data_IF_041671505912
#
_entry.id   IF_041671505912
#
_cell.length_a   1.000
_cell.length_b   1.000
_cell.length_c   1.000
_cell.angle_alpha   90.00
_cell.angle_beta   90.00
_cell.angle_gamma   90.00
#
_symmetry.space_group_name_H-M   'P 1'
#
loop_
_entity.id
_entity.type
_entity.pdbx_description
1 polymer ?
#
# COMPACT_ATOMS: atom_id res chain seq x y z
N UNK A 1 -28.18 -19.69 64.19
CA UNK A 1 -27.27 -18.91 62.92
C UNK A 1 -27.14 -19.60 62.55
N UNK A 2 -27.95 -19.26 61.00
CA UNK A 2 -27.45 -19.57 59.78
C UNK A 2 -26.49 -19.19 59.00
N UNK A 3 -25.44 -19.66 58.53
CA UNK A 3 -24.04 -19.23 57.79
C UNK A 3 -25.08 -19.41 56.38
N UNK A 4 -25.19 -18.32 55.67
CA UNK A 4 -24.99 -17.66 54.42
C UNK A 4 -23.92 -17.83 53.56
N UNK A 5 -23.32 -18.94 52.59
CA UNK A 5 -22.67 -19.16 52.01
C UNK A 5 -22.56 -18.12 50.42
N UNK A 6 -22.09 -17.31 50.20
CA UNK A 6 -21.95 -16.53 49.31
C UNK A 6 -21.01 -17.40 48.09
N UNK A 7 -21.95 -17.91 47.58
CA UNK A 7 -20.34 -18.03 45.56
C UNK A 7 -20.52 -17.24 44.51
N UNK A 8 -19.13 -16.74 44.94
CA UNK A 8 -19.05 -15.45 43.92
C UNK A 8 -18.55 -16.38 42.81
N UNK A 9 -19.65 -16.94 41.68
CA UNK A 9 -19.13 -17.01 40.32
C UNK A 9 -18.51 -16.43 39.40
N UNK A 10 -16.88 -16.35 39.39
CA UNK A 10 -16.22 -15.78 38.46
C UNK A 10 -16.29 -16.51 37.92
N UNK A 11 -16.94 -15.31 36.43
CA UNK A 11 -16.83 -15.29 34.96
C UNK A 11 -15.67 -15.64 34.04
N UNK A 12 -14.65 -16.32 33.96
CA UNK A 12 -13.65 -16.23 33.27
C UNK A 12 -14.04 -15.80 31.75
N UNK A 13 -14.00 -14.98 31.58
CA UNK A 13 -13.75 -14.60 30.16
C UNK A 13 -12.96 -15.12 29.37
N UNK A 14 -12.91 -16.27 29.05
CA UNK A 14 -11.89 -16.37 27.76
C UNK A 14 -11.71 -15.65 26.34
N UNK A 15 -11.14 -14.78 26.43
CA UNK A 15 -10.52 -14.32 24.99
C UNK A 15 -10.39 -15.40 24.69
N UNK A 16 -10.57 -15.93 23.57
CA UNK A 16 -10.13 -16.70 22.39
C UNK A 16 -9.55 -15.92 21.69
N UNK A 17 -7.70 -15.36 21.80
CA UNK A 17 -6.97 -14.31 21.34
C UNK A 17 -6.86 -15.78 19.73
N UNK A 18 -8.03 -15.02 18.72
CA UNK A 18 -8.01 -15.71 17.34
C UNK A 18 -6.36 -15.38 17.05
N UNK A 19 -5.83 -16.32 16.95
CA UNK A 19 -4.24 -16.36 16.44
C UNK A 19 -4.35 -16.70 14.67
N UNK A 20 -3.64 -15.08 14.47
CA UNK A 20 -3.72 -15.75 12.74
C UNK A 20 -2.95 -16.52 12.59
N UNK A 21 -2.93 -16.89 11.22
CA UNK A 21 -2.71 -18.21 10.61
C UNK A 21 -1.30 -17.86 10.20
N UNK A 22 0.16 -18.86 10.10
CA UNK A 22 1.56 -18.19 9.95
C UNK A 22 0.90 -17.65 8.04
N UNK A 23 1.66 -16.94 7.85
CA UNK A 23 1.37 -17.09 6.24
C UNK A 23 0.47 -15.97 5.93
N UNK A 24 -0.68 -15.64 6.64
CA UNK A 24 -1.76 -15.30 6.25
C UNK A 24 -1.54 -13.83 5.83
N UNK A 25 -2.31 -13.48 4.56
CA UNK A 25 -2.03 -12.03 4.04
C UNK A 25 -2.81 -11.04 5.12
N UNK A 26 -2.40 -9.77 5.35
CA UNK A 26 -3.27 -8.88 5.91
C UNK A 26 -3.27 -7.57 5.37
N UNK A 27 -4.64 -7.19 5.29
CA UNK A 27 -5.38 -5.69 4.83
C UNK A 27 -5.33 -5.28 6.10
N UNK A 28 -5.31 -3.77 5.68
CA UNK A 28 -5.44 -2.57 6.44
C UNK A 28 -6.55 -1.68 5.58
N UNK A 29 -7.55 -1.63 6.04
CA UNK A 29 -8.53 -0.78 5.49
C UNK A 29 -8.36 0.66 6.17
N UNK A 30 -8.06 1.96 5.63
CA UNK A 30 -8.02 2.93 6.25
C UNK A 30 -9.47 3.73 6.84
N UNK A 31 -9.24 4.45 7.75
CA UNK A 31 -11.07 5.30 8.04
C UNK A 31 -9.98 6.26 9.06
N UNK A 32 -8.59 6.75 8.71
CA UNK A 32 -8.22 7.59 9.40
C UNK A 32 -8.49 9.68 8.63
N UNK A 33 -8.61 9.24 7.11
CA UNK A 33 -8.63 10.50 6.28
C UNK A 33 -10.06 10.74 6.03
N UNK A 34 -11.25 10.58 6.68
CA UNK A 34 -12.54 10.93 6.54
C UNK A 34 -12.88 10.06 5.40
N UNK A 35 -12.83 8.82 5.23
CA UNK A 35 -13.24 7.75 4.11
C UNK A 35 -15.14 7.96 4.11
N UNK A 36 -15.63 8.62 3.72
CA UNK A 36 -17.07 9.02 3.55
C UNK A 36 -17.67 9.82 1.73
N UNK A 37 -18.79 9.02 1.64
CA UNK A 37 -19.47 9.29 0.59
C UNK A 37 -20.54 10.67 1.18
N UNK A 38 -20.57 11.06 2.41
CA UNK A 38 -21.58 12.11 3.14
C UNK A 38 -22.91 11.58 2.81
N UNK A 39 -22.96 10.07 2.62
CA UNK A 39 -24.05 9.25 3.44
C UNK A 39 -23.66 7.72 3.55
N UNK A 40 -22.48 7.70 2.92
CA UNK A 40 -22.26 6.61 3.98
C UNK A 40 -20.57 6.49 4.23
N UNK A 41 -20.17 5.29 4.91
CA UNK A 41 -18.97 5.53 4.58
C UNK A 41 -18.31 4.09 4.34
N UNK A 42 -16.83 4.17 3.85
CA UNK A 42 -16.18 3.82 3.38
C UNK A 42 -15.19 3.03 3.86
N UNK A 43 -16.08 2.08 4.70
CA UNK A 43 -15.29 0.87 5.92
C UNK A 43 -15.58 -0.46 5.33
N UNK A 44 -15.09 -1.62 6.11
CA UNK A 44 -15.81 -2.42 6.55
C UNK A 44 -17.04 -2.86 7.25
N UNK A 45 -17.01 -2.14 8.47
CA UNK A 45 -17.65 -2.20 9.69
C UNK A 45 -17.92 -1.36 10.22
N UNK A 46 -19.51 0.22 10.08
CA UNK A 46 -18.89 1.63 10.55
C UNK A 46 -19.50 1.08 12.33
N UNK A 47 -18.82 2.26 12.60
CA UNK A 47 -18.79 2.61 14.49
C UNK A 47 -17.93 3.90 14.41
N UNK A 48 -18.35 4.59 15.64
CA UNK A 48 -17.28 5.68 16.21
C UNK A 48 -16.16 5.52 16.57
N UNK A 49 -15.61 4.35 16.01
CA UNK A 49 -14.41 4.38 16.36
C UNK A 49 -13.57 4.09 14.86
N UNK A 50 -14.12 4.16 13.71
CA UNK A 50 -13.66 4.02 11.76
C UNK A 50 -14.14 5.18 11.64
N UNK A 51 -14.63 6.36 11.97
CA UNK A 51 -15.40 7.41 11.52
C UNK A 51 -14.95 8.73 12.03
N UNK A 52 -13.74 9.35 11.11
CA UNK A 52 -13.05 10.75 11.31
C UNK A 52 -13.60 11.58 11.25
N UNK A 53 -14.97 11.44 10.33
CA UNK A 53 -15.92 12.34 10.17
C UNK A 53 -16.70 12.92 11.39
N UNK A 54 -16.95 11.65 12.00
CA UNK A 54 -17.81 12.06 13.27
C UNK A 54 -17.37 12.84 14.69
N UNK A 55 -15.73 12.78 14.56
CA UNK A 55 -14.63 12.71 15.22
C UNK A 55 -14.45 14.12 15.13
N UNK A 56 -14.64 15.03 14.17
CA UNK A 56 -14.26 16.25 14.03
C UNK A 56 -15.58 17.45 14.03
N UNK A 57 -16.88 16.85 14.02
CA UNK A 57 -18.07 17.25 14.09
C UNK A 57 -18.36 18.01 12.93
N UNK A 58 -17.86 17.04 12.15
CA UNK A 58 -18.25 18.15 10.62
C UNK A 58 -19.54 16.95 10.35
N UNK A 59 -20.71 18.13 9.84
CA UNK A 59 -21.74 17.63 9.25
C UNK A 59 -21.60 17.53 7.65
N UNK A 60 -22.11 16.05 7.15
CA UNK A 60 -22.01 16.21 5.49
C UNK A 60 -23.09 16.75 5.14
N UNK A 61 -23.06 17.16 3.78
CA UNK A 61 -24.40 18.12 2.77
C UNK A 61 -26.02 16.78 2.99
N UNK A 62 -25.79 15.76 3.67
CA UNK A 62 -27.31 14.65 3.97
C UNK A 62 -27.34 14.67 5.44
N UNK A 63 -26.56 15.23 6.47
CA UNK A 63 -27.34 15.17 7.46
C UNK A 63 -26.35 14.52 8.91
N UNK A 64 -26.30 14.10 9.74
CA UNK A 64 -25.80 13.66 11.15
C UNK A 64 -25.64 12.21 11.08
N UNK A 65 -24.42 11.90 10.64
CA UNK A 65 -23.83 10.23 10.03
C UNK A 65 -23.95 9.83 11.36
N UNK A 66 -24.32 8.98 12.20
CA UNK A 66 -24.14 8.68 13.65
C UNK A 66 -24.50 7.12 14.08
N UNK A 67 -23.53 6.43 14.45
CA UNK A 67 -23.56 5.38 14.02
C UNK A 67 -23.77 4.22 16.07
N UNK A 68 -24.79 4.20 15.98
CA UNK A 68 -25.23 3.33 17.29
C UNK A 68 -24.75 1.77 16.58
N UNK A 69 -24.08 1.66 15.87
CA UNK A 69 -23.63 -0.03 15.62
C UNK A 69 -22.59 -0.21 16.65
N UNK A 70 -22.58 -1.13 17.67
CA UNK A 70 -21.36 -1.70 18.40
C UNK A 70 -19.98 -2.47 17.65
N UNK A 71 -19.64 -1.88 16.55
CA UNK A 71 -18.84 -2.38 15.98
C UNK A 71 -17.69 -2.87 16.66
N UNK A 72 -16.65 -3.96 16.69
CA UNK A 72 -15.51 -4.79 17.13
C UNK A 72 -13.95 -4.18 16.27
N UNK A 73 -13.87 -3.56 16.56
CA UNK A 73 -12.12 -2.61 16.43
C UNK A 73 -11.21 -3.06 17.44
N UNK A 74 -10.41 -3.58 16.33
CA UNK A 74 -9.98 -3.14 14.97
C UNK A 74 -10.15 -3.76 14.02
N UNK A 75 -10.97 -5.36 14.93
CA UNK A 75 -11.29 -6.14 13.63
C UNK A 75 -12.83 -7.54 13.69
N UNK A 76 -13.68 -6.74 12.92
CA UNK A 76 -14.75 -7.57 13.34
C UNK A 76 -14.37 -8.59 13.16
N UNK A 77 -15.29 -10.01 13.41
CA UNK A 77 -15.24 -11.45 13.99
C UNK A 77 -15.26 -11.90 12.35
N UNK A 78 -14.12 -12.46 12.20
CA UNK A 78 -13.90 -12.95 10.88
C UNK A 78 -14.58 -14.71 10.87
N UNK A 79 -14.09 -15.61 11.93
CA UNK A 79 -14.40 -16.54 12.45
C UNK A 79 -15.75 -17.18 11.54
N UNK A 80 -16.44 -16.32 11.73
CA UNK A 80 -17.60 -17.11 11.18
C UNK A 80 -18.03 -16.25 9.75
N UNK A 81 -17.22 -16.53 8.67
CA UNK A 81 -17.66 -15.55 7.25
C UNK A 81 -17.30 -16.95 6.21
N UNK A 82 -18.13 -16.83 5.70
CA UNK A 82 -18.61 -18.06 4.81
C UNK A 82 -18.41 -17.78 3.63
N UNK A 83 -18.65 -18.97 2.43
CA UNK A 83 -19.18 -18.10 1.20
C UNK A 83 -20.32 -17.59 0.98
N UNK A 84 -20.92 -17.79 1.91
CA UNK A 84 -22.80 -17.91 1.98
C UNK A 84 -22.80 -16.44 2.91
N UNK A 85 -22.28 -16.19 3.72
CA UNK A 85 -22.32 -14.67 4.63
C UNK A 85 -22.68 -13.73 3.50
N UNK A 86 -23.66 -13.30 4.13
CA UNK A 86 -24.47 -11.63 3.42
C UNK A 86 -23.55 -10.81 3.58
N UNK A 87 -23.79 -9.70 2.32
CA UNK A 87 -22.90 -8.77 2.36
C UNK A 87 -23.53 -7.83 3.51
N UNK A 88 -24.31 -7.83 4.14
CA UNK A 88 -24.86 -6.80 5.29
C UNK A 88 -24.37 -7.48 6.47
N UNK A 89 -23.41 -8.47 6.88
CA UNK A 89 -22.68 -9.45 7.57
C UNK A 89 -21.79 -8.11 8.49
N UNK A 90 -21.23 -7.11 7.93
CA UNK A 90 -20.73 -6.12 8.30
C UNK A 90 -21.96 -4.85 7.91
N UNK A 91 -21.37 -3.45 8.60
CA UNK A 91 -22.38 -2.81 8.21
C UNK A 91 -21.63 -1.69 7.69
N UNK A 92 -21.06 -1.77 6.65
CA UNK A 92 -19.85 -0.92 6.05
C UNK A 92 -20.12 -0.86 4.38
N UNK A 93 -20.06 0.33 3.62
CA UNK A 93 -19.86 0.17 2.14
C UNK A 93 -18.91 -0.81 1.68
N UNK A 94 -17.76 -1.37 2.22
CA UNK A 94 -16.80 -2.22 1.86
C UNK A 94 -17.13 -3.45 2.46
N UNK A 95 -17.90 -3.56 3.35
CA UNK A 95 -18.40 -4.66 3.88
C UNK A 95 -17.97 -6.24 3.13
N UNK A 96 -18.68 -6.38 1.49
CA UNK A 96 -18.57 -7.09 0.92
C UNK A 96 -17.51 -7.70 0.02
N UNK A 97 -16.58 -6.30 -0.13
CA UNK A 97 -15.32 -6.60 -0.63
C UNK A 97 -14.52 -7.12 0.31
N UNK A 98 -14.51 -6.77 1.77
CA UNK A 98 -13.99 -7.68 3.24
C UNK A 98 -14.53 -8.37 3.00
N UNK A 99 -15.71 -9.27 3.17
CA UNK A 99 -15.74 -10.77 3.93
C UNK A 99 -15.09 -11.71 2.01
N UNK A 100 -14.77 -11.14 0.84
CA UNK A 100 -14.54 -11.63 -0.11
C UNK A 100 -13.03 -11.86 0.21
N UNK A 101 -12.41 -10.84 0.68
CA UNK A 101 -11.32 -10.93 1.06
C UNK A 101 -10.89 -12.00 2.37
N UNK A 102 -12.02 -11.88 2.90
CA UNK A 102 -11.89 -13.10 4.35
C UNK A 102 -12.23 -14.53 3.75
N UNK A 103 -12.91 -14.63 2.77
CA UNK A 103 -13.13 -15.90 1.77
C UNK A 103 -12.15 -16.57 1.14
N UNK A 104 -11.30 -15.41 0.56
CA UNK A 104 -9.98 -15.53 0.14
C UNK A 104 -8.85 -16.11 0.54
N UNK A 105 -9.02 -16.18 2.35
CA UNK A 105 -7.93 -16.33 3.21
C UNK A 105 -7.44 -15.15 3.78
N UNK A 106 -8.05 -14.17 3.76
CA UNK A 106 -6.84 -13.04 4.25
C UNK A 106 -7.35 -12.65 5.09
N UNK A 107 -6.83 -11.46 6.22
CA UNK A 107 -7.42 -11.05 7.67
C UNK A 107 -7.53 -9.55 6.97
N UNK A 108 -8.82 -9.34 7.23
CA UNK A 108 -8.67 -7.77 7.32
C UNK A 108 -8.96 -6.97 8.45
N UNK A 109 -8.49 -5.69 9.14
CA UNK A 109 -8.17 -5.20 9.83
C UNK A 109 -8.57 -3.36 9.41
N UNK A 110 -9.60 -2.76 10.23
CA UNK A 110 -10.31 -1.57 10.16
C UNK A 110 -8.40 -0.37 11.09
N UNK A 111 -8.13 0.44 10.21
CA UNK A 111 -7.19 1.36 11.16
C UNK A 111 -8.21 2.54 11.76
N UNK A 112 -8.97 3.10 12.76
CA UNK A 112 -9.71 3.75 12.87
C UNK A 112 -9.40 5.11 12.76
N UNK A 113 -10.32 6.14 13.18
CA UNK A 113 -10.22 7.46 12.91
C UNK A 113 -9.16 7.81 14.18
N UNK A 114 -8.80 7.55 15.13
CA UNK A 114 -8.09 7.62 15.79
C UNK A 114 -6.41 7.20 15.37
N UNK A 115 -6.54 6.56 14.43
CA UNK A 115 -5.34 5.81 14.41
C UNK A 115 -4.05 6.49 13.71
N UNK A 116 -3.01 5.92 13.46
CA UNK A 116 -2.57 6.73 12.18
C UNK A 116 -1.15 5.79 11.65
N UNK A 117 -1.28 6.60 10.12
CA UNK A 117 -0.73 5.14 9.78
C UNK A 117 1.19 5.24 9.61
N UNK A 118 1.82 4.80 9.99
CA UNK A 118 3.04 4.64 10.17
C UNK A 118 3.97 3.19 9.57
N UNK A 119 5.00 3.31 9.37
CA UNK A 119 5.73 2.48 8.70
C UNK A 119 7.15 2.42 9.95
N UNK A 120 7.64 0.67 10.52
CA UNK A 120 8.50 0.57 10.63
C UNK A 120 8.76 1.25 12.37
N UNK A 121 7.34 1.56 12.97
CA UNK A 121 7.67 1.94 14.26
C UNK A 121 6.93 0.76 15.09
N UNK A 122 6.58 0.98 16.24
CA UNK A 122 6.16 0.68 17.12
C UNK A 122 4.63 0.36 17.96
N UNK A 123 3.82 0.83 16.67
CA UNK A 123 2.52 1.03 16.53
C UNK A 123 1.98 -0.25 16.34
N UNK A 124 0.75 -0.61 17.08
CA UNK A 124 0.15 -1.99 16.78
C UNK A 124 -0.37 -2.36 15.39
N UNK A 125 -0.96 -1.42 15.00
CA UNK A 125 -1.20 -1.42 13.40
C UNK A 125 0.03 -0.45 12.75
N UNK A 126 0.76 -0.92 12.77
CA UNK A 126 1.67 -0.59 11.70
C UNK A 126 1.86 -1.06 10.30
N UNK A 127 2.00 -0.05 9.49
CA UNK A 127 1.98 -0.97 8.09
C UNK A 127 3.28 -2.17 7.86
N UNK A 128 4.05 -1.99 8.53
CA UNK A 128 4.74 -3.41 8.69
C UNK A 128 4.33 -4.29 8.93
N UNK A 129 3.43 -4.68 9.40
CA UNK A 129 2.43 -5.81 9.66
C UNK A 129 1.77 -6.15 8.75
N UNK A 130 1.43 -5.68 7.85
CA UNK A 130 -0.20 -5.84 6.71
C UNK A 130 0.93 -5.90 5.51
N UNK A 131 -0.08 -6.48 4.40
CA UNK A 131 0.21 -7.03 3.34
C UNK A 131 -0.52 -5.89 2.12
N UNK A 132 -1.25 -5.24 2.80
CA UNK A 132 -2.35 -4.22 1.88
C UNK A 132 -2.76 -3.34 2.57
N UNK A 133 -2.74 -2.34 2.04
CA UNK A 133 -3.27 -1.28 2.51
C UNK A 133 -4.41 -0.41 1.85
N UNK A 134 -5.29 0.07 2.04
CA UNK A 134 -6.90 0.23 1.41
C UNK A 134 -7.44 1.62 1.75
N UNK A 135 -7.27 1.93 1.11
CA UNK A 135 -8.02 3.83 1.83
C UNK A 135 -8.86 4.10 0.17
N UNK A 136 -10.24 4.36 0.46
CA UNK A 136 -11.52 4.81 -0.32
C UNK A 136 -11.84 5.78 0.05
N UNK A 137 -11.74 6.91 -1.32
CA UNK A 137 -11.98 8.45 -1.10
C UNK A 137 -11.64 9.40 0.24
N UNK A 138 -10.35 9.24 0.67
CA UNK A 138 -9.74 10.08 1.19
C UNK A 138 -10.21 11.38 1.18
N UNK A 139 -10.70 12.19 2.51
CA UNK A 139 -10.80 13.59 2.51
C UNK A 139 -10.37 14.43 3.09
N UNK A 140 -8.95 13.69 3.78
CA UNK A 140 -8.23 14.26 4.71
C UNK A 140 -6.42 14.26 4.08
N UNK A 141 -5.87 15.58 3.73
CA UNK A 141 -4.75 15.32 2.63
C UNK A 141 -3.65 14.84 3.82
N UNK A 142 -2.61 13.69 3.35
CA UNK A 142 -1.64 12.61 4.25
C UNK A 142 -0.43 13.86 4.46
N UNK A 143 -0.43 13.51 5.68
CA UNK A 143 0.72 14.37 6.48
C UNK A 143 2.16 13.83 5.53
N UNK A 144 3.30 14.71 6.07
CA UNK A 144 4.34 14.27 5.23
C UNK A 144 4.94 12.85 6.02
N UNK A 145 5.11 12.93 7.45
CA UNK A 145 5.05 11.58 7.17
C UNK A 145 4.57 10.37 7.21
N UNK A 146 3.39 10.24 6.92
CA UNK A 146 2.38 9.26 6.72
C UNK A 146 2.66 9.21 5.07
N UNK A 147 2.83 9.86 4.44
CA UNK A 147 3.29 10.13 2.93
C UNK A 147 4.29 9.46 2.49
N UNK A 148 5.44 9.53 3.86
CA UNK A 148 7.04 9.10 3.95
C UNK A 148 6.51 7.31 4.01
N UNK A 149 5.67 6.94 5.60
CA UNK A 149 4.96 5.97 5.80
C UNK A 149 4.81 5.11 4.58
N UNK A 150 3.53 5.38 3.32
CA UNK A 150 2.86 4.82 2.60
C UNK A 150 4.30 4.58 1.42
N UNK A 151 4.88 5.61 0.97
CA UNK A 151 5.92 5.32 0.14
C UNK A 151 6.75 4.73 0.50
N UNK A 152 7.60 4.24 1.69
CA UNK A 152 8.60 3.25 2.09
C UNK A 152 7.98 1.79 2.08
N UNK A 153 6.17 1.98 3.03
CA UNK A 153 5.53 0.48 2.99
C UNK A 153 6.06 0.18 1.58
N UNK A 154 4.94 0.66 0.05
CA UNK A 154 5.27 0.21 -1.13
C UNK A 154 7.25 -0.01 -1.54
N UNK A 155 7.81 1.01 -1.42
CA UNK A 155 8.91 0.26 -1.33
C UNK A 155 9.58 -0.93 -1.34
N UNK A 156 9.34 -1.29 -0.13
CA UNK A 156 9.57 -2.45 0.64
C UNK A 156 9.25 -3.27 0.83
N UNK A 157 7.63 -3.39 -0.01
CA UNK A 157 7.33 -5.10 -0.35
C UNK A 157 5.79 -4.99 0.00
N UNK A 158 5.15 -4.17 0.61
CA UNK A 158 3.75 -3.54 0.63
C UNK A 158 3.02 -3.11 -0.54
N UNK A 159 1.81 -3.59 -0.36
CA UNK A 159 1.13 -3.53 -1.63
C UNK A 159 0.04 -1.82 -1.25
N UNK A 160 -0.28 -0.57 -2.08
CA UNK A 160 -1.75 0.06 -2.00
C UNK A 160 -2.75 -0.25 -2.71
N UNK A 161 -3.72 -0.34 -2.40
CA UNK A 161 -5.13 -0.02 -3.71
C UNK A 161 -5.60 1.70 -2.67
N UNK A 162 -5.33 1.96 -4.05
CA UNK A 162 -5.52 3.28 -4.13
C UNK A 162 -7.22 3.71 -4.78
N UNK A 163 -8.62 3.97 -3.87
CA UNK A 163 -9.63 4.50 -4.75
C UNK A 163 -10.27 6.09 -4.72
N UNK A 164 -9.80 6.32 -5.69
CA UNK A 164 -10.26 7.56 -5.40
C UNK A 164 -12.12 7.81 -6.27
N UNK A 165 -12.51 9.44 -6.11
CA UNK A 165 -13.82 9.22 -6.57
C UNK A 165 -13.39 10.72 -7.44
N UNK A 166 -14.76 11.58 -7.80
CA UNK A 166 -14.90 12.67 -8.79
C UNK A 166 -14.05 13.78 -8.12
N UNK A 167 -13.92 14.74 -8.99
CA UNK A 167 -13.51 16.20 -8.49
C UNK A 167 -14.81 16.80 -7.88
N UNK A 168 -14.49 17.71 -6.52
CA UNK A 168 -15.61 18.37 -6.05
C UNK A 168 -16.41 17.77 -4.97
N UNK A 169 -15.38 16.43 -5.00
CA UNK A 169 -15.99 15.37 -3.78
C UNK A 169 -15.35 16.29 -2.34
N UNK A 170 -15.21 17.19 -2.37
CA UNK A 170 -14.22 17.95 -1.13
C UNK A 170 -15.57 17.30 -0.23
N UNK A 171 -15.46 15.91 0.83
CA UNK A 171 -16.34 16.09 2.06
C UNK A 171 -16.45 16.80 3.21
N UNK A 172 -15.67 16.98 3.27
CA UNK A 172 -14.80 18.00 4.89
C UNK A 172 -14.88 19.13 4.50
N UNK A 173 -14.84 19.89 3.11
CA UNK A 173 -14.62 21.09 2.99
C UNK A 173 -13.65 22.34 3.26
N UNK A 174 -12.31 21.08 2.90
CA UNK A 174 -11.01 21.41 3.33
C UNK A 174 -10.30 22.20 1.85
N UNK A 175 -11.28 21.89 0.89
CA UNK A 175 -10.06 22.31 -0.46
C UNK A 175 -9.58 21.05 -1.55
N UNK A 176 -9.74 20.34 -0.90
CA UNK A 176 -8.95 18.94 -1.60
C UNK A 176 -9.90 17.63 -1.51
N UNK A 177 -10.07 17.40 -2.90
CA UNK A 177 -11.40 16.03 -2.89
C UNK A 177 -9.76 14.87 -3.23
N UNK A 178 -10.40 13.19 -3.43
CA UNK A 178 -9.50 12.25 -3.19
C UNK A 178 -8.25 12.38 -4.26
N UNK A 179 -9.00 12.44 -5.60
CA UNK A 179 -7.86 12.68 -6.76
C UNK A 179 -6.84 13.92 -6.54
N UNK A 180 -7.40 15.13 -6.04
CA UNK A 180 -6.03 15.72 -5.29
C UNK A 180 -4.91 15.39 -4.05
N UNK A 181 -5.66 14.70 -3.42
CA UNK A 181 -5.05 13.99 -2.23
C UNK A 181 -3.92 12.68 -3.10
N UNK A 182 -4.87 12.19 -3.91
CA UNK A 182 -3.77 10.98 -4.27
C UNK A 182 -2.63 11.68 -4.98
N UNK A 183 -2.88 12.90 -5.70
CA UNK A 183 -1.96 13.64 -6.39
C UNK A 183 -0.74 13.87 -5.61
N UNK A 184 -1.23 15.09 -4.41
CA UNK A 184 -0.59 14.77 -3.37
C UNK A 184 0.67 13.83 -2.65
N UNK A 185 -0.20 12.63 -2.48
CA UNK A 185 0.63 11.50 -2.10
C UNK A 185 1.85 11.31 -3.51
N UNK A 186 1.39 11.24 -4.62
CA UNK A 186 2.19 10.68 -5.59
C UNK A 186 3.34 11.60 -6.01
N UNK A 187 2.90 12.67 -6.17
CA UNK A 187 3.63 14.19 -6.59
C UNK A 187 4.47 14.82 -5.14
N UNK A 188 4.16 14.60 -4.09
CA UNK A 188 4.73 15.75 -3.26
C UNK A 188 4.99 14.84 -1.83
N UNK A 189 6.22 14.05 -2.03
CA UNK A 189 6.50 13.08 -1.04
C UNK A 189 8.11 13.23 -0.54
N UNK A 190 9.03 12.65 0.58
CA UNK A 190 9.72 12.89 0.64
C UNK A 190 11.15 11.64 0.19
N UNK A 191 10.17 10.41 -0.36
CA UNK A 191 10.76 8.81 -0.99
C UNK A 191 11.34 9.03 -2.07
N UNK A 192 10.09 9.48 -3.34
CA UNK A 192 10.72 9.23 -4.54
C UNK A 192 8.94 10.25 -5.32
N UNK A 193 8.78 11.46 -5.90
CA UNK A 193 7.89 11.75 -6.86
C UNK A 193 7.75 11.16 -7.91
N UNK A 194 6.25 10.93 -8.30
CA UNK A 194 6.15 10.10 -9.60
C UNK A 194 6.52 8.41 -9.42
N UNK A 195 6.72 8.38 -8.28
CA UNK A 195 7.24 6.27 -8.38
C UNK A 195 6.27 5.72 -8.88
N UNK A 196 5.18 5.84 -8.81
CA UNK A 196 4.30 4.57 -9.56
C UNK A 196 4.12 5.31 -10.90
N UNK A 197 4.30 6.50 -11.60
CA UNK A 197 4.16 6.22 -13.24
C UNK A 197 2.58 6.59 -13.79
N UNK A 198 1.82 6.89 -12.75
CA UNK A 198 0.54 7.63 -13.09
C UNK A 198 0.07 8.84 -12.00
N UNK A 199 -0.77 9.54 -12.42
CA UNK A 199 -1.83 10.60 -12.09
C UNK A 199 -2.92 10.64 -11.90
N UNK A 200 -3.69 11.00 -11.20
CA UNK A 200 -5.02 10.94 -11.06
C UNK A 200 -5.62 12.65 -12.13
N UNK A 201 -6.45 12.01 -12.59
CA UNK A 201 -7.16 13.54 -13.62
C UNK A 201 -7.78 14.31 -12.92
N UNK A 202 -7.66 15.42 -12.66
CA UNK A 202 -8.93 16.56 -12.18
C UNK A 202 -9.44 16.94 -12.74
N UNK A 203 -10.64 15.78 -13.17
CA UNK A 203 -11.63 16.12 -13.89
C UNK A 203 -12.61 14.89 -13.85
N UNK A 204 -14.34 15.29 -14.16
CA UNK A 204 -15.19 14.42 -13.76
C UNK A 204 -15.44 13.78 -15.10
N UNK A 205 -16.25 12.02 -14.92
CA UNK A 205 -16.70 11.86 -15.72
C UNK A 205 -17.72 10.44 -15.45
N UNK A 206 -18.65 10.09 -15.92
CA UNK A 206 -19.42 9.32 -16.04
C UNK A 206 -19.91 8.26 -17.06
N UNK A 207 -19.90 6.70 -16.95
CA UNK A 207 -20.22 6.19 -17.86
C UNK A 207 -21.58 5.33 -18.01
N UNK A 208 -22.22 6.11 -17.01
CA UNK A 208 -23.67 5.86 -17.08
C UNK A 208 -24.78 6.71 -17.20
N UNK A 209 -24.27 6.69 -18.56
CA UNK A 209 -25.60 7.56 -19.48
C UNK A 209 -26.13 6.25 -20.08
N UNK A 210 -27.21 6.02 -19.06
CA UNK A 210 -28.13 4.57 -19.61
C UNK A 210 -28.89 4.12 -18.05
N UNK A 211 -29.65 3.57 -18.60
CA UNK A 211 -30.55 2.40 -17.67
C UNK A 211 -29.53 1.21 -16.99
N UNK A 212 -29.51 0.92 -15.99
CA UNK A 212 -28.62 0.16 -14.93
C UNK A 212 -28.19 -0.90 -15.51
N UNK A 213 -29.38 -1.53 -16.85
CA UNK A 213 -29.25 -3.16 -17.36
C UNK A 213 -28.57 -3.35 -18.51
N UNK A 214 -28.06 -1.83 -19.15
CA UNK A 214 -27.50 -1.84 -20.49
C UNK A 214 -26.15 -1.12 -20.52
N UNK A 215 -25.85 -0.02 -19.46
CA UNK A 215 -24.77 0.76 -19.45
C UNK A 215 -24.00 -0.13 -19.07
N UNK A 216 -22.89 0.45 -18.87
CA UNK A 216 -21.32 0.22 -18.38
C UNK A 216 -20.09 -0.03 -19.53
N UNK A 217 -18.91 0.20 -19.61
CA UNK A 217 -17.67 0.72 -20.24
C UNK A 217 -17.06 -1.12 -20.00
N UNK A 218 -17.70 -1.34 -21.87
CA UNK A 218 -16.87 -2.52 -22.26
C UNK A 218 -15.08 -2.05 -22.47
N UNK A 219 -14.64 -1.28 -22.09
CA UNK A 219 -13.42 -0.85 -23.11
C UNK A 219 -12.12 -1.38 -21.71
N UNK A 220 -12.09 -2.71 -22.11
CA UNK A 220 -11.36 -3.48 -20.73
C UNK A 220 -10.23 -4.07 -21.41
N UNK A 221 -9.31 -4.06 -20.91
CA UNK A 221 -8.13 -5.08 -21.68
C UNK A 221 -8.28 -6.68 -22.07
N UNK A 222 -8.07 -6.95 -23.55
CA UNK A 222 -8.56 -7.85 -24.15
C UNK A 222 -6.93 -9.21 -23.53
N UNK A 223 -6.08 -8.50 -23.38
CA UNK A 223 -4.52 -9.57 -23.34
C UNK A 223 -5.06 -10.75 -22.58
N UNK A 224 -4.90 -11.70 -23.19
CA UNK A 224 -4.98 -13.10 -22.01
C UNK A 224 -4.17 -13.38 -20.90
N UNK A 225 -3.25 -12.16 -21.39
CA UNK A 225 -2.37 -12.58 -19.65
C UNK A 225 -2.25 -11.24 -18.84
N UNK A 226 -3.90 -10.79 -18.91
CA UNK A 226 -4.31 -9.31 -17.83
C UNK A 226 -4.47 -10.16 -16.47
N UNK A 227 -3.65 -10.42 -15.79
CA UNK A 227 -4.40 -10.81 -14.24
C UNK A 227 -5.57 -10.02 -13.29
N UNK A 228 -5.63 -8.27 -13.90
CA UNK A 228 -6.84 -7.96 -13.22
C UNK A 228 -8.23 -8.17 -14.27
N UNK A 229 -8.23 -8.23 -15.51
CA UNK A 229 -9.13 -8.53 -16.44
C UNK A 229 -9.34 -9.95 -16.34
N UNK A 230 -8.82 -10.70 -16.63
CA UNK A 230 -8.91 -11.96 -16.79
C UNK A 230 -8.07 -12.99 -15.48
N UNK A 231 -8.21 -12.57 -14.30
CA UNK A 231 -8.04 -12.31 -13.37
C UNK A 231 -8.87 -14.02 -12.32
N UNK A 232 -8.02 -14.71 -11.39
CA UNK A 232 -8.78 -15.90 -10.15
C UNK A 232 -10.30 -15.48 -9.88
N UNK A 233 -10.72 -14.63 -9.93
CA UNK A 233 -12.23 -14.28 -9.64
C UNK A 233 -13.15 -14.32 -10.98
N UNK A 234 -12.57 -14.25 -12.43
CA UNK A 234 -13.61 -13.91 -13.07
C UNK A 234 -12.41 -13.37 -14.13
N UNK A 235 -13.21 -13.25 -15.68
CA UNK A 235 -13.29 -12.48 -16.54
C UNK A 235 -14.13 -11.14 -16.71
N UNK A 236 -13.20 -10.04 -16.68
CA UNK A 236 -14.42 -8.91 -16.38
C UNK A 236 -14.36 -8.59 -18.22
N UNK A 237 -15.28 -8.10 -18.46
CA UNK A 237 -15.44 -7.77 -19.79
C UNK A 237 -16.49 -6.32 -19.64
N UNK A 238 -16.79 -5.72 -18.53
CA UNK A 238 -17.54 -4.94 -18.50
C UNK A 238 -17.25 -3.72 -17.11
N UNK A 239 -17.43 -2.79 -17.06
CA UNK A 239 -17.25 -2.13 -15.43
C UNK A 239 -18.63 -0.30 -15.48
N UNK A 240 -18.95 -0.40 -14.81
CA UNK A 240 -19.60 0.77 -14.61
C UNK A 240 -18.92 2.30 -13.91
N UNK A 241 -18.82 2.80 -14.28
CA UNK A 241 -18.37 4.21 -13.30
C UNK A 241 -19.94 5.15 -13.03
N UNK A 242 -19.92 5.51 -12.05
CA UNK A 242 -21.25 6.33 -11.57
C UNK A 242 -20.99 7.48 -12.05
N UNK A 243 -19.54 7.93 -11.17
CA UNK A 243 -18.95 9.69 -11.12
C UNK A 243 -17.79 9.39 -10.42
N UNK A 244 -16.63 10.10 -11.52
CA UNK A 244 -15.17 9.40 -11.14
C UNK A 244 -14.62 10.36 -11.75
N UNK A 245 -13.18 10.00 -11.77
CA UNK A 245 -12.30 10.62 -12.37
C UNK A 245 -11.48 9.50 -13.19
N UNK A 246 -10.71 10.08 -14.35
CA UNK A 246 -9.63 9.09 -14.71
C UNK A 246 -8.05 9.37 -14.75
N UNK A 247 -7.14 8.50 -14.63
CA UNK A 247 -5.86 8.44 -14.44
C UNK A 247 -5.39 8.81 -16.12
N UNK A 248 -3.75 9.08 -15.99
CA UNK A 248 -2.62 9.77 -17.00
C UNK A 248 -1.51 9.23 -16.71
N UNK A 249 -1.33 7.75 -17.25
CA UNK A 249 0.07 6.76 -17.40
C UNK A 249 1.19 7.57 -17.85
N UNK A 250 2.37 7.75 -17.00
CA UNK A 250 3.62 8.03 -17.74
C UNK A 250 4.51 7.09 -17.38
N UNK A 251 4.85 5.95 -18.74
CA UNK A 251 5.83 5.46 -18.49
C UNK A 251 7.00 5.53 -18.44
N UNK A 252 7.23 6.32 -19.04
CA UNK A 252 8.72 7.20 -18.52
C UNK A 252 8.85 7.34 -16.95
N UNK A 253 8.39 7.57 -16.58
CA UNK A 253 8.69 7.63 -14.98
C UNK A 253 8.89 6.45 -14.42
N UNK A 254 7.37 5.36 -14.72
CA UNK A 254 7.58 3.95 -14.33
C UNK A 254 7.30 3.49 -15.28
N UNK A 255 7.98 2.25 -16.26
CA UNK A 255 7.60 1.81 -17.03
C UNK A 255 6.59 -0.04 -16.82
N UNK A 256 6.48 0.20 -15.04
CA UNK A 256 5.38 -0.69 -15.05
C UNK A 256 4.28 -0.36 -14.90
N UNK A 257 4.16 0.60 -15.00
CA UNK A 257 2.44 0.69 -15.58
C UNK A 257 1.97 0.17 -16.10
N UNK A 258 0.56 0.10 -15.73
CA UNK A 258 -0.28 -0.75 -17.13
C UNK A 258 -1.59 -0.06 -16.69
N UNK A 259 -2.18 -0.11 -17.73
CA UNK A 259 -4.29 0.16 -18.11
C UNK A 259 -4.53 -1.16 -18.01
N UNK A 260 -6.06 -1.10 -17.34
CA UNK A 260 -6.19 -2.59 -17.13
C UNK A 260 -8.19 -2.34 -17.80
N UNK A 261 -8.51 -0.92 -17.72
CA UNK A 261 -9.78 -0.43 -18.02
C UNK A 261 -9.48 1.06 -18.67
N UNK A 262 -10.40 1.62 -19.75
CA UNK A 262 -10.43 2.77 -19.78
C UNK A 262 -11.79 3.28 -20.68
N UNK A 263 -11.93 4.84 -20.44
CA UNK A 263 -13.08 5.36 -20.03
C UNK A 263 -13.58 4.77 -21.91
N UNK A 264 -15.00 4.83 -21.37
CA UNK A 264 -15.74 4.16 -23.00
C UNK A 264 -15.79 4.76 -23.86
N UNK A 265 -15.00 4.78 -25.23
CA UNK A 265 -15.02 5.64 -26.03
C UNK A 265 -13.61 6.13 -26.90
N UNK A 266 -12.92 6.12 -25.56
CA UNK A 266 -11.09 6.19 -26.01
C UNK A 266 -10.41 5.04 -26.22
N UNK A 267 -9.40 5.37 -27.23
CA UNK A 267 -8.56 4.43 -27.11
C UNK A 267 -7.59 3.89 -25.80
N UNK A 268 -7.13 2.56 -26.07
CA UNK A 268 -6.42 2.06 -24.61
C UNK A 268 -4.59 2.64 -24.96
N UNK A 269 -4.83 4.14 -24.45
CA UNK A 269 -3.53 4.69 -24.42
C UNK A 269 -2.99 4.84 -23.29
N UNK A 270 -2.33 5.67 -22.47
CA UNK A 270 -1.79 6.52 -21.62
C UNK A 270 -2.79 7.29 -20.64
N UNK A 271 -4.01 7.46 -21.72
CA UNK A 271 -4.57 8.43 -21.14
C UNK A 271 -6.18 8.15 -20.73
N UNK A 272 -6.48 8.53 -20.01
CA UNK A 272 -8.28 8.42 -19.79
C UNK A 272 -8.21 6.96 -19.18
N UNK A 273 -7.15 6.61 -18.51
CA UNK A 273 -7.80 4.91 -17.61
C UNK A 273 -8.24 5.35 -16.31
N UNK A 274 -9.17 4.41 -15.83
CA UNK A 274 -9.80 4.35 -15.04
C UNK A 274 -9.71 3.11 -13.85
N UNK A 275 -8.63 2.02 -14.69
CA UNK A 275 -8.26 1.09 -13.64
C UNK A 275 -6.55 1.06 -14.44
N UNK A 276 -5.65 1.14 -12.77
CA UNK A 276 -4.27 1.14 -13.39
C UNK A 276 -3.36 0.21 -12.00
N UNK A 277 -2.80 -0.38 -12.93
CA UNK A 277 -1.64 -0.84 -11.42
C UNK A 277 -0.37 -0.86 -11.89
N UNK A 278 0.55 -0.60 -11.23
CA UNK A 278 1.54 -0.09 -11.44
C UNK A 278 2.67 -1.36 -9.76
N UNK A 279 4.20 -0.69 -10.44
CA UNK A 279 4.95 -1.81 -9.46
C UNK A 279 6.19 -0.43 -8.71
N UNK A 280 6.19 -0.53 -7.23
CA UNK A 280 7.52 0.29 -7.04
C UNK A 280 8.40 -0.26 -5.90
N UNK A 281 9.84 -0.48 -6.11
CA UNK A 281 10.84 -1.12 -5.49
C UNK A 281 9.73 -2.24 -5.40
N UNK A 282 9.72 -3.24 -4.43
CA UNK A 282 9.30 -4.81 -4.03
C UNK A 282 7.61 -4.43 -3.84
N UNK A 283 7.16 -3.84 -3.59
CA UNK A 283 5.64 -3.13 -3.34
C UNK A 283 4.93 -3.06 -5.08
N UNK A 284 3.39 -2.81 -5.05
CA UNK A 284 2.49 -3.07 -6.12
C UNK A 284 1.33 -2.10 -5.48
N UNK A 285 1.07 -1.28 -6.62
CA UNK A 285 0.31 -0.26 -6.33
C UNK A 285 -1.43 -0.64 -7.66
N UNK A 286 -2.39 -0.75 -7.00
CA UNK A 286 -3.48 -0.42 -7.94
C UNK A 286 -4.57 0.94 -7.53
N UNK A 287 -4.87 0.71 -8.51
CA UNK A 287 -5.99 2.49 -8.70
C UNK A 287 -6.98 2.45 -9.09
N UNK A 288 -8.06 2.95 -8.59
CA UNK A 288 -9.46 2.65 -9.53
C UNK A 288 -9.82 4.41 -9.34
N UNK A 289 -10.69 4.60 -10.83
CA UNK A 289 -10.96 6.36 -10.36
C UNK A 289 -12.80 6.78 -9.87
N UNK A 290 -12.88 5.56 -9.47
CA UNK A 290 -14.39 5.82 -8.93
C UNK A 290 -14.71 4.63 -7.14
N UNK A 291 -15.31 5.53 -6.31
CA UNK A 291 -15.54 4.86 -5.28
C UNK A 291 -17.29 3.90 -5.26
N UNK A 292 -17.47 3.97 -6.13
CA UNK A 292 -18.97 3.68 -6.71
C UNK A 292 -19.01 1.97 -6.74
N UNK A 293 -17.54 1.26 -7.44
CA UNK A 293 -18.07 -0.30 -7.91
C UNK A 293 -17.89 -0.90 -6.50
N UNK A 294 -16.67 -0.44 -5.55
CA UNK A 294 -16.36 -1.06 -4.40
C UNK A 294 -17.58 -1.16 -3.64
N UNK A 295 -18.46 0.07 -3.41
CA UNK A 295 -19.74 -0.01 -2.48
C UNK A 295 -20.68 -0.89 -2.62
N UNK A 296 -21.29 -1.38 -1.77
CA UNK A 296 -22.19 -2.72 -1.48
C UNK A 296 -23.26 -2.76 -1.16
N UNK A 297 -23.88 -1.04 -0.94
CA UNK A 297 -24.93 -0.74 0.04
C UNK A 297 -25.18 -0.77 1.26
N UNK A 298 -24.39 -1.25 1.53
CA UNK A 298 -24.42 -1.77 3.21
C UNK A 298 -23.99 -0.12 4.18
N UNK A 299 -24.66 -0.32 4.94
CA UNK A 299 -24.45 0.78 5.71
C UNK A 299 -25.54 0.51 7.15
N UNK A 300 -25.06 1.53 8.41
CA UNK A 300 -26.03 1.68 9.63
C UNK A 300 -27.10 2.34 9.46
N UNK A 301 -28.41 1.90 8.82
CA UNK A 301 -29.57 2.59 9.10
C UNK A 301 -30.24 3.10 9.97
N UNK A 302 -29.27 2.44 11.21
CA UNK A 302 -29.83 2.74 12.49
C UNK A 302 -29.32 4.15 13.03
N UNK A 303 -28.43 4.26 12.42
CA UNK A 303 -27.09 6.05 12.58
C UNK A 303 -27.11 6.58 11.62
N UNK A 304 -28.41 6.72 10.46
CA UNK A 304 -28.86 7.38 9.84
C UNK A 304 -28.37 7.50 8.53
N UNK A 305 -27.73 6.49 7.62
CA UNK A 305 -27.11 6.19 6.71
C UNK A 305 -28.23 5.18 5.71
N UNK A 306 -28.49 6.26 5.07
CA UNK A 306 -29.71 5.81 3.90
C UNK A 306 -28.73 5.79 2.57
N UNK A 307 -29.34 4.93 1.50
CA UNK A 307 -29.75 5.28 -0.05
C UNK A 307 -28.10 4.96 -0.36
N UNK A 308 -27.38 3.76 0.20
CA UNK A 308 -25.69 3.97 -0.39
C UNK A 308 -26.30 3.30 -1.35
N UNK A 309 -25.26 3.72 -2.42
CA UNK A 309 -25.46 2.90 -4.06
C UNK A 309 -24.46 1.59 -3.84
N UNK A 310 -25.32 0.57 -5.06
CA UNK A 310 -24.92 -1.10 -4.92
C UNK A 310 -23.97 -0.86 -5.83
N UNK A 311 -22.78 -0.53 -6.37
CA UNK A 311 -21.92 -0.69 -7.47
C UNK A 311 -21.05 -2.41 -7.32
N UNK A 312 -21.03 -3.16 -6.18
CA UNK A 312 -20.08 -4.39 -5.81
C UNK A 312 -20.84 -5.37 -6.69
N UNK A 313 -22.24 -5.52 -6.30
CA UNK A 313 -23.14 -6.53 -6.81
C UNK A 313 -23.98 -6.13 -7.19
N UNK A 314 -24.93 -5.58 -7.03
CA UNK A 314 -25.66 -4.15 -7.43
C UNK A 314 -26.28 -3.96 -8.87
N UNK A 315 -25.45 -3.81 -9.41
CA UNK A 315 -24.82 -3.41 -11.13
C UNK A 315 -24.83 -4.64 -11.67
N UNK A 316 -25.75 -5.13 -12.30
CA UNK A 316 -26.55 -6.49 -12.76
C UNK A 316 -25.74 -5.90 -14.20
N UNK A 317 -25.04 -7.11 -14.62
CA UNK A 317 -24.18 -7.08 -15.92
C UNK A 317 -22.68 -6.60 -15.56
N UNK A 318 -22.35 -6.12 -14.73
CA UNK A 318 -21.19 -5.32 -14.72
C UNK A 318 -20.03 -6.51 -13.68
N UNK A 319 -18.82 -6.85 -13.93
CA UNK A 319 -17.98 -7.05 -13.46
C UNK A 319 -17.15 -6.41 -12.14
N UNK A 320 -17.71 -5.72 -11.67
CA UNK A 320 -17.24 -5.26 -10.68
C UNK A 320 -16.22 -5.79 -9.41
N UNK A 321 -16.99 -6.98 -8.77
CA UNK A 321 -16.75 -8.08 -7.86
C UNK A 321 -15.34 -8.97 -8.35
N UNK A 322 -15.24 -9.18 -9.76
CA UNK A 322 -14.48 -9.72 -10.15
C UNK A 322 -12.99 -8.84 -10.44
N UNK A 323 -13.39 -7.62 -10.70
CA UNK A 323 -12.30 -6.68 -11.37
C UNK A 323 -11.46 -6.46 -9.81
N UNK A 324 -12.22 -5.94 -8.81
CA UNK A 324 -11.99 -5.63 -7.51
C UNK A 324 -11.11 -6.88 -6.76
N UNK A 325 -11.41 -7.87 -6.09
CA UNK A 325 -11.02 -9.17 -6.37
C UNK A 325 -9.56 -9.76 -7.20
N UNK A 326 -9.98 -9.50 -8.37
CA UNK A 326 -8.75 -9.46 -9.26
C UNK A 326 -7.39 -8.45 -9.21
N UNK A 327 -8.11 -7.35 -8.72
CA UNK A 327 -6.92 -6.59 -8.01
C UNK A 327 -6.20 -6.76 -7.16
N UNK A 328 -7.09 -6.91 -5.64
CA UNK A 328 -6.53 -7.43 -4.14
C UNK A 328 -6.27 -8.91 -4.46
N UNK A 329 -6.16 -9.49 -5.34
CA UNK A 329 -5.47 -10.86 -5.15
C UNK A 329 -4.08 -10.80 -5.95
N UNK A 330 -3.85 -9.61 -7.14
CA UNK A 330 -2.65 -9.47 -7.77
C UNK A 330 -1.62 -8.37 -6.61
N UNK A 331 -2.60 -7.42 -6.05
CA UNK A 331 -1.77 -6.80 -4.52
C UNK A 331 -1.19 -7.98 -3.74
N UNK A 332 -2.24 -8.98 -3.16
CA UNK A 332 -0.95 -9.87 -2.29
C UNK A 332 -0.22 -10.77 -3.21
N UNK A 333 -0.42 -10.78 -4.12
CA UNK A 333 1.15 -11.87 -4.37
C UNK A 333 2.44 -10.95 -4.51
N UNK A 334 3.30 -12.00 -4.18
CA UNK A 334 4.78 -10.69 -4.40
C UNK A 334 4.96 -10.41 -5.27
N UNK A 335 5.65 -9.27 -5.24
CA UNK A 335 6.10 -8.80 -6.18
C UNK A 335 7.52 -9.13 -6.64
N UNK A 336 7.20 -8.98 -8.17
CA UNK A 336 9.50 -9.58 -8.22
C UNK A 336 10.06 -8.19 -7.99
N UNK A 337 10.28 -7.89 -6.72
CA UNK A 337 11.43 -7.14 -6.29
C UNK A 337 12.47 -7.25 -7.80
N UNK A 338 12.31 -6.12 -8.15
CA UNK A 338 13.36 -5.02 -8.96
C UNK A 338 13.71 -4.68 -7.94
N UNK A 339 14.77 -4.88 -6.75
CA UNK A 339 15.65 -4.84 -6.09
C UNK A 339 16.87 -4.46 -7.54
N UNK A 340 17.20 -3.45 -7.67
CA UNK A 340 18.38 -3.35 -8.55
C UNK A 340 18.85 -4.46 -7.59
N UNK A 341 19.67 -5.54 -8.60
CA UNK A 341 20.03 -5.96 -7.79
C UNK A 341 21.44 -5.72 -7.09
N UNK A 342 21.43 -5.60 -5.90
CA UNK A 342 22.67 -5.72 -5.33
C UNK A 342 23.56 -7.07 -6.15
N UNK A 343 23.80 -6.52 -7.03
CA UNK A 343 24.45 -7.89 -7.89
C UNK A 343 25.63 -8.74 -6.97
N UNK A 344 25.33 -9.56 -6.86
CA UNK A 344 25.09 -10.40 -5.86
C UNK A 344 26.47 -10.39 -5.12
N UNK A 345 26.22 -9.31 -4.04
CA UNK A 345 27.14 -10.28 -2.19
C UNK A 345 27.91 -11.28 -3.16
N UNK A 346 28.89 -11.45 -3.98
CA UNK A 346 29.57 -12.77 -3.68
C UNK A 346 30.64 -12.22 -2.47
N UNK A 347 30.12 -12.97 -1.38
CA UNK A 347 31.03 -13.49 -0.61
C UNK A 347 32.27 -14.21 -1.50
N UNK A 348 32.88 -13.38 -2.39
CA UNK A 348 33.81 -14.08 -3.48
C UNK A 348 34.97 -13.52 -2.81
N UNK A 349 36.42 -13.91 -2.64
CA UNK A 349 37.55 -13.82 -3.16
C UNK A 349 38.04 -12.81 -3.81
N UNK A 350 37.17 -11.51 -4.51
CA UNK A 350 37.35 -10.83 -5.38
C UNK A 350 38.00 -9.65 -4.19
N UNK A 351 37.28 -9.25 -3.32
CA UNK A 351 37.73 -8.31 -1.99
C UNK A 351 38.60 -8.58 -1.06
N UNK A 352 40.00 -8.54 -1.04
CA UNK A 352 40.56 -9.26 0.19
C UNK A 352 41.43 -7.88 1.27
N UNK A 353 41.02 -7.98 2.36
CA UNK A 353 41.58 -7.20 3.47
C UNK A 353 42.12 -7.38 4.18
N UNK A 354 43.09 -6.65 4.57
CA UNK A 354 44.44 -7.10 5.83
C UNK A 354 44.99 -5.72 6.32
N UNK A 355 45.32 -5.73 7.65
CA UNK A 355 44.70 -6.40 8.92
C UNK A 355 43.28 -5.67 8.83
N UNK A 356 42.40 -7.15 9.54
CA UNK A 356 41.39 -6.70 9.76
C UNK A 356 41.04 -7.46 11.12
N UNK A 357 40.98 -7.10 12.34
CA UNK A 357 40.93 -5.71 12.87
C UNK A 357 41.89 -4.85 12.33
N UNK A 358 42.13 -3.83 12.24
CA UNK A 358 43.03 -2.67 11.47
C UNK A 358 43.17 -1.60 12.95
N UNK A 359 44.78 -1.31 12.78
CA UNK A 359 44.75 0.05 14.14
C UNK A 359 44.70 1.11 13.41
N UNK A 360 46.49 1.44 12.26
CA UNK A 360 46.52 2.62 12.03
C UNK A 360 46.07 2.52 10.30
N UNK A 361 46.15 1.33 9.08
CA UNK A 361 45.94 1.00 8.59
C UNK A 361 45.38 0.17 8.18
N UNK A 362 44.99 -0.50 6.68
CA UNK A 362 44.02 -0.96 6.02
C UNK A 362 44.33 -1.48 4.57
N UNK A 363 44.95 -2.40 3.71
CA UNK A 363 44.82 -2.45 2.50
C UNK A 363 43.65 -3.38 1.88
N UNK A 364 43.18 -3.17 1.00
CA UNK A 364 42.51 -3.55 0.66
C UNK A 364 42.36 -4.05 -1.26
N UNK A 365 42.51 -5.48 -1.16
CA UNK A 365 42.92 -5.58 -2.59
C UNK A 365 41.52 -6.17 -3.45
N UNK A 366 41.27 -5.77 -4.56
CA UNK A 366 39.72 -5.81 -5.12
C UNK A 366 40.66 -6.38 -6.86
N UNK A 367 39.48 -7.63 -7.54
CA UNK A 367 40.00 -8.23 -8.47
C UNK A 367 39.23 -7.51 -9.55
N UNK A 368 39.60 -6.74 -10.47
CA UNK A 368 38.85 -5.84 -11.52
C UNK A 368 39.87 -6.12 -13.12
N UNK A 369 38.96 -7.12 -13.64
CA UNK A 369 39.53 -6.86 -15.22
C UNK A 369 39.32 -5.99 -16.09
N UNK A 370 38.30 -4.80 -15.73
CA UNK A 370 38.24 -3.95 -16.38
C UNK A 370 38.93 -2.96 -16.59
N UNK A 371 39.12 -1.82 -17.92
CA UNK A 371 40.28 -0.91 -17.96
C UNK A 371 39.81 0.60 -17.14
N UNK A 372 38.72 0.29 -16.25
CA UNK A 372 37.99 1.73 -15.50
C UNK A 372 38.43 1.00 -13.73
N UNK A 373 38.92 2.29 -12.61
CA UNK A 373 39.42 1.68 -11.64
C UNK A 373 38.09 1.81 -11.26
N UNK A 374 38.32 0.82 -10.03
CA UNK A 374 37.40 0.62 -9.10
C UNK A 374 37.43 1.70 -7.95
N UNK A 375 35.97 2.01 -7.31
CA UNK A 375 35.73 2.91 -6.54
C UNK A 375 35.60 2.61 -5.07
N UNK A 376 36.08 3.02 -4.27
CA UNK A 376 36.17 2.91 -2.39
C UNK A 376 35.42 3.64 -1.59
N UNK A 377 34.16 3.12 -1.15
CA UNK A 377 33.57 4.28 -0.41
C UNK A 377 33.85 3.24 1.13
N UNK A 378 34.07 4.07 2.19
CA UNK A 378 34.22 3.79 3.92
C UNK A 378 32.72 4.04 3.93
N UNK A 379 32.22 2.90 4.79
CA UNK A 379 30.21 3.59 5.18
C UNK A 379 30.42 2.96 6.86
N UNK A 380 30.12 3.93 7.90
CA UNK A 380 29.34 4.01 9.02
C UNK A 380 28.45 2.74 9.50
N UNK A 381 28.17 2.54 10.70
CA UNK A 381 26.77 1.03 10.77
C UNK A 381 25.29 1.92 10.29
N UNK A 382 25.60 2.74 10.24
CA UNK A 382 24.24 3.67 9.55
C UNK A 382 23.98 3.57 8.10
N UNK A 383 25.38 3.55 7.30
CA UNK A 383 25.23 3.55 5.64
C UNK A 383 26.02 5.11 5.64
N UNK A 384 26.37 5.60 6.53
CA UNK A 384 26.40 7.20 5.67
C UNK A 384 27.71 6.92 5.34
N UNK A 385 28.81 7.81 4.40
CA UNK A 385 29.77 8.11 3.62
C UNK A 385 30.52 8.42 4.91
N UNK A 386 31.92 8.37 5.09
CA UNK A 386 32.36 8.53 6.24
C UNK A 386 33.89 8.76 5.04
N UNK A 387 34.01 10.27 5.22
CA UNK A 387 35.62 10.57 4.84
C UNK A 387 36.86 10.02 5.60
N UNK A 388 37.88 9.46 4.61
CA UNK A 388 38.91 8.60 5.08
C UNK A 388 40.28 9.15 4.30
N UNK A 389 40.88 9.61 4.40
CA UNK A 389 42.24 9.19 3.34
C UNK A 389 42.77 8.27 3.01
N UNK A 390 42.80 8.02 1.77
CA UNK A 390 43.20 6.44 0.61
C UNK A 390 43.62 6.73 -0.25
N UNK A 391 44.70 5.84 -0.81
CA UNK A 391 45.70 6.15 -1.79
C UNK A 391 44.62 4.63 -2.54
N UNK A 392 44.69 4.84 -3.76
CA UNK A 392 44.75 3.69 -5.28
C UNK A 392 45.67 3.68 -5.60
N UNK A 393 45.92 2.15 -6.25
CA UNK A 393 46.59 2.08 -7.87
C UNK A 393 46.45 0.66 -8.18
N UNK A 394 46.25 0.87 -9.43
CA UNK A 394 45.69 0.22 -10.08
C UNK A 394 46.38 -0.78 -11.50
N UNK A 395 46.97 -2.21 -10.66
CA UNK A 395 47.98 -3.30 -11.37
C UNK A 395 47.08 -4.17 -11.97
N UNK A 396 47.30 -4.44 -13.38
CA UNK A 396 46.32 -4.98 -13.88
C UNK A 396 45.25 -5.63 -13.74
N UNK A 397 45.19 -6.45 -12.97
CA UNK A 397 43.53 -6.87 -12.88
C UNK A 397 43.39 -6.48 -11.18
N UNK A 398 43.91 -5.98 -11.00
CA UNK A 398 43.93 -5.68 -9.22
C UNK A 398 43.66 -3.91 -9.06
N UNK A 399 42.88 -3.50 -8.52
CA UNK A 399 42.60 -2.23 -7.81
C UNK A 399 43.15 -2.63 -6.18
N UNK A 400 44.43 -2.11 -5.86
CA UNK A 400 44.69 -1.82 -4.46
C UNK A 400 44.55 -0.53 -4.11
N UNK A 401 43.56 -0.66 -2.64
CA UNK A 401 43.84 0.55 -1.85
C UNK A 401 44.52 0.74 -0.47
N UNK A 402 44.96 1.57 -0.48
CA UNK A 402 45.18 2.08 1.53
C UNK A 402 44.82 2.52 2.10
N UNK A 403 43.43 2.36 3.21
CA UNK A 403 43.19 3.44 3.80
C UNK A 403 43.80 3.75 5.13
N UNK A 404 43.37 4.64 5.60
CA UNK A 404 44.28 5.29 6.93
C UNK A 404 43.06 5.42 7.68
N UNK A 405 43.03 4.28 8.69
CA UNK A 405 42.23 4.01 9.36
C UNK A 405 42.71 4.78 10.79
N UNK A 406 44.05 5.62 11.31
CA UNK A 406 44.31 6.26 12.43
C UNK A 406 43.60 7.09 12.72
N UNK A 407 42.80 8.23 11.80
CA UNK A 407 42.28 9.28 12.24
C UNK A 407 40.45 8.58 12.64
N UNK A 408 40.14 7.28 12.53
CA UNK A 408 38.48 6.47 12.19
C UNK A 408 38.32 6.27 14.05
N UNK A 409 37.43 6.37 14.67
CA UNK A 409 37.14 5.99 15.96
C UNK A 409 36.96 4.36 15.86
N UNK A 410 37.31 3.76 16.97
CA UNK A 410 37.53 2.42 17.00
C UNK A 410 36.02 1.97 17.24
N UNK A 411 35.60 1.04 16.52
CA UNK A 411 34.38 0.54 16.05
C UNK A 411 34.53 -0.23 14.46
N UNK A 412 33.06 -0.58 14.16
CA UNK A 412 32.81 -1.40 13.00
C UNK A 412 32.42 -0.68 11.95
N UNK A 413 32.80 -0.60 10.44
CA UNK A 413 32.74 0.20 9.54
C UNK A 413 32.68 -1.07 8.35
N UNK A 414 32.22 -0.54 7.03
CA UNK A 414 32.18 -1.44 5.74
C UNK A 414 32.80 -0.30 4.99
N UNK A 415 33.41 -1.18 3.82
CA UNK A 415 34.56 -0.84 2.76
C UNK A 415 33.80 -1.38 1.99
N UNK A 416 32.78 -0.44 1.00
CA UNK A 416 32.56 -0.86 -0.16
C UNK A 416 33.22 -0.61 -1.43
N UNK A 417 33.46 -1.53 -2.69
CA UNK A 417 34.26 -1.16 -3.51
C UNK A 417 33.47 -1.58 -5.19
N UNK A 418 33.64 -0.53 -5.79
CA UNK A 418 32.56 -0.58 -6.96
C UNK A 418 33.37 -0.42 -8.52
N UNK A 419 33.12 -1.37 -9.18
CA UNK A 419 33.97 -1.01 -10.70
C UNK A 419 32.92 -1.73 -11.26
N UNK A 420 32.23 -0.87 -12.84
CA UNK A 420 30.80 -1.24 -13.44
C UNK A 420 29.91 -1.65 -12.80
N UNK A 421 29.43 -3.20 -13.04
CA UNK A 421 28.54 -3.97 -12.97
C UNK A 421 29.09 -4.26 -11.09
N UNK A 422 30.16 -4.68 -10.75
CA UNK A 422 30.88 -5.59 -9.90
C UNK A 422 30.78 -4.50 -8.73
N UNK A 423 30.42 -5.37 -7.33
CA UNK A 423 30.33 -4.39 -6.25
C UNK A 423 30.93 -5.45 -5.19
N UNK A 424 31.53 -5.03 -4.26
CA UNK A 424 31.79 -5.81 -2.93
C UNK A 424 31.87 -4.91 -1.82
N UNK A 425 31.59 -5.55 -0.43
CA UNK A 425 31.35 -5.01 0.54
C UNK A 425 32.17 -6.14 1.69
N UNK A 426 32.95 -5.32 2.48
CA UNK A 426 33.29 -6.06 3.55
C UNK A 426 33.35 -5.38 5.23
N UNK A 427 33.42 -6.17 5.77
CA UNK A 427 33.40 -5.44 7.57
C UNK A 427 34.46 -5.14 7.41
N UNK A 428 35.33 -3.72 8.27
CA UNK A 428 36.13 -3.66 8.31
C UNK A 428 35.78 -3.21 10.07
N UNK A 429 36.63 -3.64 11.01
CA UNK A 429 37.11 -3.31 12.39
C UNK A 429 37.79 -2.81 12.73
N UNK A 430 37.74 -1.17 13.22
CA UNK A 430 39.18 -0.64 13.33
C UNK A 430 39.08 -0.80 15.29
N UNK A 431 40.75 -0.75 15.54
CA UNK A 431 40.57 -1.19 16.97
C UNK A 431 41.81 0.11 17.51
N UNK A 432 41.58 0.51 18.47
CA UNK A 432 43.19 1.93 19.27
C UNK A 432 43.95 1.40 19.59
#
# INVERSE_FOLDING_TARGET
>A
MKKTIIIASAFLFCNALISQTAGQKKILFDNTHAETAGSGDWCIDSDLQNMTWYATGQTGSGGSYYHANPQQYPTPTQTAVTSSTAETYWEGALSYLAIDCVNKGYWVETLPYTGNITYGTGNTQDLSHYDIFVADEPNILFSTAQKTALMNFVKNGGSIFMISDHTGSDRNNDGYDSPAIWNDLITNNSVQNNAFGFTFALQNFSDASGTQTSGGNPNVSTLATDSITKGPMGTVSRVKWSNGTCMTMVPSQNNKVKGHVWKNGRGQTDTAVVCVTSQYGCGKVAAIGDSSPPDDGTGNTAGGQISLYNGYTGDVGQNHRDLLMNMMIWLAEPATCTTTAINSITEGNELIMYPNPAHDKVELTFTNNSENSAVLSLLNINGQVVNAVQTHQKNNDKDVFVLDTAPLTAGIYYCKVQANDKMSIKKLVVIK
#
